data_IF_715011097630
#
_entry.id   IF_715011097630
#
_cell.length_a   1.000
_cell.length_b   1.000
_cell.length_c   1.000
_cell.angle_alpha   90.00
_cell.angle_beta   90.00
_cell.angle_gamma   90.00
#
_symmetry.space_group_name_H-M   'P 1'
#
loop_
_entity.id
_entity.type
_entity.pdbx_description
1 polymer ?
#
# COMPACT_ATOMS: atom_id res chain seq x y z
N UNK A 1 5.15 14.03 12.71
CA UNK A 1 6.18 13.21 11.76
C UNK A 1 5.97 14.32 10.30
N UNK A 2 7.45 14.47 9.99
CA UNK A 2 7.11 15.59 8.73
C UNK A 2 6.90 14.79 7.64
N UNK A 3 6.51 15.48 6.30
CA UNK A 3 5.95 14.74 5.02
C UNK A 3 7.23 14.11 4.58
N UNK A 4 8.73 14.33 4.98
CA UNK A 4 9.68 14.00 4.19
C UNK A 4 10.44 12.56 4.92
N UNK A 5 9.89 12.26 6.23
CA UNK A 5 9.88 11.15 7.08
C UNK A 5 8.64 10.06 6.72
N UNK A 6 7.95 10.34 5.99
CA UNK A 6 6.92 9.78 5.62
C UNK A 6 7.33 8.75 4.08
N UNK A 7 7.84 7.85 4.39
CA UNK A 7 8.41 7.35 3.04
C UNK A 7 7.60 6.31 2.79
N UNK A 8 8.42 5.31 2.08
CA UNK A 8 7.36 4.04 1.43
C UNK A 8 7.00 2.90 2.55
N UNK A 9 8.40 2.95 3.50
CA UNK A 9 8.35 2.10 4.45
C UNK A 9 7.44 2.21 5.40
N UNK A 10 6.93 3.96 5.56
CA UNK A 10 5.85 4.10 6.70
C UNK A 10 4.64 3.95 6.46
N UNK A 11 4.31 3.69 4.95
CA UNK A 11 2.97 3.78 4.04
C UNK A 11 2.86 2.38 4.32
N UNK A 12 3.91 1.44 4.27
CA UNK A 12 3.64 -0.08 4.26
C UNK A 12 3.32 -0.43 5.66
N UNK A 13 3.71 0.47 6.48
CA UNK A 13 3.65 0.23 8.10
C UNK A 13 2.58 0.54 8.48
N UNK A 14 1.43 1.57 7.88
CA UNK A 14 0.19 1.82 7.97
C UNK A 14 -0.33 1.08 7.50
N UNK A 15 -0.45 0.60 6.65
CA UNK A 15 -1.01 -0.72 5.59
C UNK A 15 -1.12 -1.92 6.17
N UNK A 16 -0.10 -2.34 6.85
CA UNK A 16 0.15 -3.30 8.13
C UNK A 16 -0.76 -3.46 9.20
N UNK A 17 -0.21 -1.89 10.40
CA UNK A 17 -1.16 -1.78 11.27
C UNK A 17 -2.97 -1.87 10.73
N UNK A 18 -3.29 -1.47 10.00
CA UNK A 18 -4.63 -1.55 9.38
C UNK A 18 -5.06 -2.38 8.81
N UNK A 19 -4.80 -3.83 8.53
CA UNK A 19 -4.49 -4.92 8.26
C UNK A 19 -4.49 -6.38 9.30
N UNK A 20 -3.54 -5.87 10.47
CA UNK A 20 -3.79 -6.77 11.43
C UNK A 20 -5.28 -6.53 11.96
N UNK A 21 -5.90 -5.31 12.10
CA UNK A 21 -7.32 -5.17 12.88
C UNK A 21 -8.41 -5.14 11.82
N UNK A 22 -8.29 -5.45 10.45
CA UNK A 22 -9.37 -5.81 9.57
C UNK A 22 -9.56 -6.09 8.44
N UNK A 23 -10.33 -6.35 7.54
CA UNK A 23 -9.85 -6.64 6.17
C UNK A 23 -9.31 -5.62 5.23
N UNK A 24 -9.02 -6.08 3.67
CA UNK A 24 -8.80 -5.36 3.09
C UNK A 24 -9.40 -3.82 2.61
N UNK A 25 -11.00 -3.88 2.71
CA UNK A 25 -11.62 -2.50 2.20
C UNK A 25 -11.53 -1.81 3.41
N UNK A 26 -11.75 -1.95 4.76
CA UNK A 26 -11.71 -1.42 6.07
C UNK A 26 -10.41 -1.44 5.86
N UNK A 27 -9.11 -1.80 5.49
CA UNK A 27 -7.90 -1.00 5.72
C UNK A 27 -7.66 0.49 5.23
N UNK A 28 -7.77 -0.01 3.52
CA UNK A 28 -8.22 0.48 2.46
C UNK A 28 -8.46 1.43 2.41
N UNK A 29 -9.94 1.92 3.56
CA UNK A 29 -10.78 3.11 3.61
C UNK A 29 -10.07 3.78 4.30
N UNK A 30 -9.11 2.91 5.69
CA UNK A 30 -8.43 3.73 7.00
C UNK A 30 -7.07 4.57 6.54
N UNK A 31 -6.57 3.53 5.62
CA UNK A 31 -5.32 4.16 5.00
C UNK A 31 -5.45 5.32 4.37
N UNK A 32 -6.89 5.54 3.40
CA UNK A 32 -6.94 6.52 2.55
C UNK A 32 -7.24 7.76 3.10
N UNK A 33 -7.71 7.66 4.39
CA UNK A 33 -8.24 8.73 5.50
C UNK A 33 -7.28 9.17 6.23
N UNK A 34 -6.64 8.34 6.49
CA UNK A 34 -5.06 8.67 7.36
C UNK A 34 -3.93 9.58 6.82
N UNK A 35 -3.79 9.20 5.03
CA UNK A 35 -2.99 9.73 4.44
C UNK A 35 -3.60 11.03 3.81
N UNK A 36 -4.75 11.31 3.45
CA UNK A 36 -5.15 12.16 3.32
C UNK A 36 -5.29 13.85 4.27
N UNK A 37 -5.76 13.12 5.89
CA UNK A 37 -5.47 14.40 6.72
C UNK A 37 -3.98 14.02 7.30
N UNK A 38 -3.02 13.44 6.62
CA UNK A 38 -1.80 13.62 6.48
C UNK A 38 -1.31 15.15 5.92
N UNK A 39 -1.26 15.00 4.52
CA UNK A 39 -1.58 15.54 3.88
C UNK A 39 -1.99 17.31 3.92
N UNK A 40 -3.64 17.14 4.60
CA UNK A 40 -4.08 18.21 4.81
C UNK A 40 -3.52 18.74 5.99
N UNK A 41 -3.04 18.17 7.32
CA UNK A 41 -2.59 19.21 8.42
C UNK A 41 -1.08 19.24 7.46
N UNK A 42 -0.55 18.96 7.16
CA UNK A 42 0.82 19.30 6.59
C UNK A 42 0.93 20.28 5.85
N UNK A 43 0.07 21.29 5.34
CA UNK A 43 -0.27 21.75 3.67
C UNK A 43 0.63 21.37 2.69
N UNK A 44 0.34 19.76 2.89
CA UNK A 44 0.78 19.06 1.30
C UNK A 44 0.08 19.08 0.63
N UNK A 45 0.10 19.88 -1.11
CA UNK A 45 -0.77 19.11 -1.99
C UNK A 45 -1.75 18.39 -2.08
N UNK A 46 -2.76 18.55 -2.02
CA UNK A 46 -3.51 17.15 -2.51
C UNK A 46 -3.28 15.95 -3.48
N UNK A 47 -2.78 16.83 -4.62
CA UNK A 47 -2.11 15.96 -5.72
C UNK A 47 -1.19 14.84 -5.26
N UNK A 48 -0.60 15.20 -4.40
CA UNK A 48 0.54 14.23 -3.93
C UNK A 48 -0.35 12.95 -3.49
N UNK A 49 -1.81 12.91 -3.02
CA UNK A 49 -2.02 11.77 -2.90
C UNK A 49 -2.28 10.77 -4.48
N UNK A 50 -2.31 9.56 -4.15
CA UNK A 50 -2.84 8.75 -5.06
C UNK A 50 -3.12 7.06 -4.91
N UNK A 51 -4.59 7.07 -5.48
CA UNK A 51 -5.64 6.30 -4.94
C UNK A 51 -5.37 4.94 -5.57
N UNK A 52 -5.10 4.73 -6.65
CA UNK A 52 -4.53 3.60 -7.04
C UNK A 52 -3.14 2.89 -6.38
N UNK A 53 -2.25 3.85 -6.09
CA UNK A 53 -0.94 3.27 -5.42
C UNK A 53 -1.72 3.13 -4.01
N UNK A 54 -2.24 3.50 -3.38
CA UNK A 54 -2.70 3.52 -1.88
C UNK A 54 -3.36 2.04 -1.84
N UNK A 55 -4.75 1.82 -2.88
CA UNK A 55 -4.87 0.44 -3.00
C UNK A 55 -4.57 -0.41 -3.07
N UNK A 56 -3.44 -0.29 -4.35
CA UNK A 56 -2.26 -1.11 -4.56
C UNK A 56 -1.27 -1.90 -3.21
N UNK A 57 -0.94 -1.11 -2.99
CA UNK A 57 -0.24 -1.04 -1.62
C UNK A 57 -0.83 -2.14 -0.17
N UNK A 58 -2.05 -1.91 -0.25
CA UNK A 58 -2.62 -2.28 0.56
C UNK A 58 -3.07 -4.48 0.07
N UNK A 59 -3.08 -4.01 -1.06
CA UNK A 59 -3.60 -5.46 -1.65
C UNK A 59 -2.18 -6.52 -1.46
N UNK A 60 -1.24 -5.22 -2.27
CA UNK A 60 0.40 -6.43 -2.30
C UNK A 60 0.52 -6.95 -0.42
N UNK A 61 0.58 -5.82 0.70
CA UNK A 61 0.94 -6.25 1.84
C UNK A 61 -0.29 -7.12 2.43
N UNK A 62 -1.54 -7.17 2.31
CA UNK A 62 -2.40 -8.13 2.38
C UNK A 62 -2.42 -9.88 1.61
N UNK A 63 -1.40 -9.81 0.69
CA UNK A 63 -1.20 -10.83 0.16
C UNK A 63 -0.13 -11.55 1.10
N UNK A 64 1.26 -10.67 1.05
CA UNK A 64 2.41 -11.03 1.93
C UNK A 64 1.90 -11.45 3.09
N UNK A 65 1.04 -10.68 3.95
CA UNK A 65 0.66 -11.07 4.97
C UNK A 65 -0.13 -12.91 5.48
N UNK A 66 -1.02 -12.79 4.59
CA UNK A 66 -1.85 -14.38 3.87
C UNK A 66 -0.47 -15.45 4.08
N UNK A 67 0.92 -14.94 3.27
CA UNK A 67 1.47 -15.88 3.36
C UNK A 67 3.08 -16.29 3.84
N UNK A 68 2.58 -15.08 5.51
CA UNK A 68 3.67 -14.58 6.01
C UNK A 68 3.17 -15.95 7.29
N UNK A 69 4.53 -16.51 7.89
CA UNK A 69 4.34 -17.17 9.36
C UNK A 69 3.98 -16.74 10.28
N UNK A 70 3.28 -17.09 10.88
CA UNK A 70 2.70 -16.71 12.58
C UNK A 70 3.99 -15.87 13.34
N UNK A 71 4.90 -15.72 13.23
CA UNK A 71 5.85 -15.24 13.78
C UNK A 71 6.27 -13.40 13.06
N UNK A 72 5.56 -13.13 12.12
CA UNK A 72 5.66 -11.99 10.86
C UNK A 72 4.86 -11.70 11.80
N UNK A 73 4.05 -11.62 12.91
CA UNK A 73 2.80 -10.80 13.05
C UNK A 73 3.16 -10.05 14.44
N UNK A 74 4.39 -10.65 15.32
CA UNK A 74 4.88 -10.25 16.52
C UNK A 74 5.18 -8.52 16.33
N UNK A 75 5.56 -8.23 15.13
CA UNK A 75 5.49 -6.71 14.90
C UNK A 75 6.10 -6.46 13.20
N UNK A 76 5.88 -5.19 13.19
CA UNK A 76 6.25 -5.13 11.42
C UNK A 76 7.47 -5.07 11.27
N UNK A 77 8.27 -4.99 12.03
CA UNK A 77 10.22 -5.17 11.43
C UNK A 77 9.93 -6.79 11.08
N UNK A 78 9.50 -7.42 12.08
CA UNK A 78 9.50 -9.00 11.78
C UNK A 78 8.32 -9.24 10.21
N UNK A 79 7.58 -8.82 10.09
CA UNK A 79 6.91 -8.64 8.57
C UNK A 79 7.79 -8.46 7.88
N UNK A 80 8.42 -7.32 7.73
CA UNK A 80 9.56 -6.81 6.73
C UNK A 80 10.65 -8.04 6.60
N UNK A 81 10.88 -8.38 7.67
CA UNK A 81 12.22 -9.40 8.20
C UNK A 81 11.71 -10.85 7.27
N UNK A 82 10.17 -10.84 6.77
CA UNK A 82 10.12 -12.43 6.34
C UNK A 82 9.28 -12.04 4.67
N UNK A 83 9.69 -10.81 4.17
CA UNK A 83 9.58 -10.94 3.29
C UNK A 83 10.26 -9.07 2.70
N UNK A 84 11.60 -8.09 2.83
CA UNK A 84 11.80 -7.55 2.07
C UNK A 84 11.30 -7.12 1.13
N UNK A 85 11.15 -7.50 0.08
CA UNK A 85 10.11 -7.33 -0.97
C UNK A 85 9.72 -5.95 -1.17
N UNK A 86 8.44 -6.08 -0.07
CA UNK A 86 7.77 -5.38 0.56
C UNK A 86 8.45 -3.43 0.28
N UNK A 87 9.52 -3.22 0.56
CA UNK A 87 10.18 -2.67 0.25
C UNK A 87 10.65 -1.47 -0.87
N UNK A 88 10.82 -2.89 -1.51
CA UNK A 88 10.76 -2.32 -3.09
C UNK A 88 9.83 -1.47 -3.71
N UNK A 89 9.45 -0.13 -3.49
CA UNK A 89 8.43 0.43 -4.13
C UNK A 89 7.78 0.16 -5.86
N UNK A 90 8.93 -0.62 -6.50
CA UNK A 90 9.35 -0.78 -7.79
C UNK A 90 8.18 -2.05 -8.13
N UNK A 91 7.79 -2.78 -7.19
CA UNK A 91 7.03 -4.38 -7.61
C UNK A 91 5.68 -3.20 -8.66
N UNK A 92 5.12 -2.51 -7.58
CA UNK A 92 4.01 -1.53 -8.26
C UNK A 92 4.20 -1.79 -10.26
N UNK A 93 5.50 -1.73 -10.71
CA UNK A 93 5.64 -1.61 -12.05
C UNK A 93 5.36 -3.00 -12.88
N UNK A 94 5.58 -4.39 -12.22
CA UNK A 94 4.95 -5.61 -12.72
C UNK A 94 3.82 -5.36 -12.92
N UNK A 95 2.71 -4.95 -12.38
CA UNK A 95 1.57 -5.23 -12.20
C UNK A 95 1.17 -3.79 -13.64
N UNK A 96 1.78 -2.78 -13.54
CA UNK A 96 1.15 -1.58 -13.46
C UNK A 96 2.38 -0.93 -14.88
N UNK A 97 2.23 -0.70 -16.00
CA UNK A 97 2.75 -0.02 -17.22
C UNK A 97 2.48 1.54 -16.51
N UNK A 98 3.75 1.89 -16.49
CA UNK A 98 4.40 3.39 -16.10
C UNK A 98 3.05 4.89 -16.98
N UNK A 99 2.81 4.11 -18.04
CA UNK A 99 1.93 5.11 -18.66
C UNK A 99 0.01 4.85 -17.67
N UNK A 100 -0.23 3.65 -17.49
CA UNK A 100 -1.40 3.73 -16.55
C UNK A 100 -1.02 4.22 -14.96
N UNK A 101 0.14 4.09 -14.47
CA UNK A 101 0.34 4.28 -12.95
C UNK A 101 -0.04 5.72 -12.85
N UNK A 102 1.15 5.90 -13.77
CA UNK A 102 1.23 7.78 -13.56
C UNK A 102 -0.09 8.55 -14.29
N UNK A 103 -0.99 8.18 -14.83
CA UNK A 103 -1.74 8.77 -15.49
C UNK A 103 -3.18 9.45 -13.82
N UNK A 104 -3.24 10.58 -14.52
CA UNK A 104 -4.20 11.80 -13.93
C UNK A 104 -5.57 10.58 -13.00
N UNK A 105 -6.15 9.38 -14.11
CA UNK A 105 -7.03 8.57 -13.73
C UNK A 105 -6.76 7.90 -12.85
N UNK A 106 -5.60 7.15 -12.48
CA UNK A 106 -4.91 6.18 -11.49
C UNK A 106 -4.85 6.99 -10.46
N UNK A 107 -4.09 8.73 -10.43
CA UNK A 107 -3.74 9.56 -9.57
C UNK A 107 -4.96 9.79 -8.62
N UNK A 108 -6.34 9.97 -9.23
CA UNK A 108 -7.87 10.64 -8.32
C UNK A 108 -8.48 9.35 -7.97
N UNK A 109 -8.33 8.12 -8.81
CA UNK A 109 -9.19 6.96 -9.16
C UNK A 109 -8.27 5.79 -8.81
N UNK A 110 -9.27 4.08 -8.32
CA UNK A 110 -8.34 2.78 -8.63
C UNK A 110 -8.76 2.27 -9.69
N UNK A 111 -7.57 2.18 -11.09
CA UNK A 111 -7.53 1.90 -12.23
C UNK A 111 -6.77 0.36 -11.68
N UNK A 112 -7.38 -0.55 -12.67
CA UNK A 112 -7.08 -1.84 -12.53
C UNK A 112 -5.45 -2.15 -13.20
N UNK A 113 -4.90 -3.07 -12.69
CA UNK A 113 -3.44 -3.69 -13.02
C UNK A 113 -3.45 -3.66 -14.42
N UNK A 114 -2.86 -3.43 -15.41
CA UNK A 114 -2.87 -3.51 -17.27
C UNK A 114 -1.37 -4.79 -17.83
N UNK A 115 -0.62 -4.98 -16.44
CA UNK A 115 0.12 -5.80 -17.05
C UNK A 115 -0.09 -7.14 -16.53
N UNK A 116 0.30 -7.03 -15.24
CA UNK A 116 0.14 -8.54 -14.00
C UNK A 116 -1.08 -8.03 -13.10
N UNK A 117 -2.04 -9.13 -12.85
CA UNK A 117 -3.07 -8.82 -11.88
C UNK A 117 -2.05 -9.28 -10.27
N UNK A 118 -2.48 -8.17 -9.38
CA UNK A 118 -2.59 -7.78 -7.99
C UNK A 118 -2.91 -9.51 -7.85
N UNK A 119 -2.49 -9.93 -7.20
CA UNK A 119 -2.96 -11.37 -6.50
C UNK A 119 -4.01 -10.71 -5.16
N UNK A 120 -5.39 -11.18 -5.53
CA UNK A 120 -6.30 -11.23 -4.30
C UNK A 120 -6.93 -12.19 -3.81
N UNK A 121 -6.29 -13.33 -4.19
CA UNK A 121 -6.73 -14.83 -3.27
C UNK A 121 -5.07 -15.56 -2.93
N UNK A 122 -4.99 -16.56 -2.46
CA UNK A 122 -4.19 -17.35 -2.69
C UNK A 122 -4.75 -18.26 -3.55
N UNK A 123 -3.21 -18.65 -5.26
CA UNK A 123 -3.16 -19.37 -6.11
C UNK A 123 -3.82 -20.33 -5.84
N UNK A 124 -4.86 -21.23 -6.55
CA UNK A 124 -4.89 -23.24 -5.63
C UNK A 124 -4.28 -23.88 -6.19
#
# INVERSE_FOLDING_TARGET
>A
MAPADFNHREHVRLAYIYLCDGDVFAAHRRVRAALQAFIRHNGVPETKYHETMTRAWVLAVAYFMRKAAPAAFDSFDAFIASDARLLDSSIMLTHYSKATLFSEKARAGFVEPDLEEIPRTMPS
#
